data_IF_371682721612
#
_entry.id   IF_371682721612
#
_cell.length_a   1.000
_cell.length_b   1.000
_cell.length_c   1.000
_cell.angle_alpha   90.00
_cell.angle_beta   90.00
_cell.angle_gamma   90.00
#
_symmetry.space_group_name_H-M   'P 1'
#
loop_
_entity.id
_entity.type
_entity.pdbx_description
1 polymer ?
#
# COMPACT_ATOMS: atom_id res chain seq x y z
N UNK A 1 34.85 -6.51 26.72
CA UNK A 1 33.43 -6.30 27.02
C UNK A 1 33.37 -4.88 27.94
N UNK A 2 34.14 -4.60 28.36
CA UNK A 2 33.84 -2.80 29.43
C UNK A 2 33.70 -1.86 28.35
N UNK A 3 34.49 -1.25 27.32
CA UNK A 3 34.43 -0.37 26.05
C UNK A 3 33.11 -0.05 25.55
N UNK A 4 32.39 -1.61 24.99
CA UNK A 4 31.20 -1.42 24.12
C UNK A 4 30.08 -1.19 24.89
N UNK A 5 29.86 -1.28 26.54
CA UNK A 5 28.80 -0.67 26.92
C UNK A 5 29.48 0.78 27.34
N UNK A 6 30.17 1.11 26.88
CA UNK A 6 30.28 2.44 27.57
C UNK A 6 29.42 3.06 26.53
N UNK A 7 30.00 2.78 25.29
CA UNK A 7 29.79 3.41 23.95
C UNK A 7 27.92 3.45 24.06
N UNK A 8 27.60 2.55 24.34
CA UNK A 8 26.04 2.44 23.82
C UNK A 8 25.72 3.63 25.05
N UNK A 9 25.76 3.57 26.14
CA UNK A 9 25.46 4.41 27.06
C UNK A 9 25.42 5.75 26.76
N UNK A 10 26.86 6.36 25.98
CA UNK A 10 27.25 7.31 25.71
C UNK A 10 25.88 8.35 24.51
N UNK A 11 25.84 6.96 23.23
CA UNK A 11 25.17 6.94 22.31
C UNK A 11 23.64 7.79 23.11
N UNK A 12 23.29 6.74 23.82
CA UNK A 12 22.03 7.08 24.25
C UNK A 12 21.58 8.37 25.13
N UNK A 13 22.78 9.08 25.61
CA UNK A 13 22.96 10.16 26.29
C UNK A 13 22.61 11.53 25.71
N UNK A 14 23.53 11.23 24.19
CA UNK A 14 23.52 11.94 23.07
C UNK A 14 21.97 12.25 22.56
N UNK A 15 21.42 10.92 22.26
CA UNK A 15 20.44 10.81 21.69
C UNK A 15 18.89 12.07 22.74
N UNK A 16 19.33 11.48 24.03
CA UNK A 16 18.18 12.03 24.78
C UNK A 16 18.43 13.58 25.44
N UNK A 17 20.16 14.37 24.73
CA UNK A 17 20.36 15.62 25.02
C UNK A 17 20.29 16.38 23.57
N UNK A 18 19.68 15.42 22.80
CA UNK A 18 18.88 16.61 21.11
C UNK A 18 19.87 16.33 19.78
N UNK A 19 20.66 15.02 20.28
CA UNK A 19 21.40 14.77 18.66
C UNK A 19 20.41 14.87 17.69
N UNK A 20 18.69 14.66 17.90
CA UNK A 20 18.73 14.42 16.37
C UNK A 20 18.24 16.01 15.74
N UNK A 21 18.30 16.80 16.68
CA UNK A 21 17.87 18.57 16.57
C UNK A 21 19.32 19.09 15.96
N UNK A 22 20.36 18.47 16.79
CA UNK A 22 21.69 19.11 16.10
C UNK A 22 22.01 18.61 14.75
N UNK A 23 21.47 17.39 14.06
CA UNK A 23 21.73 16.80 12.70
C UNK A 23 20.65 17.63 12.26
N UNK A 24 19.37 18.02 12.46
CA UNK A 24 18.47 18.86 11.79
C UNK A 24 18.85 20.09 11.20
N UNK A 25 19.96 21.15 12.36
CA UNK A 25 20.34 22.20 12.04
C UNK A 25 21.34 21.97 10.90
N UNK A 26 22.34 20.71 11.00
CA UNK A 26 23.58 20.84 9.93
C UNK A 26 22.86 20.30 8.60
N UNK A 27 21.54 19.44 8.45
CA UNK A 27 21.04 19.30 6.88
C UNK A 27 20.77 20.41 6.74
N UNK A 28 19.78 21.53 7.63
CA UNK A 28 19.04 22.79 7.29
C UNK A 28 20.04 23.93 6.38
N UNK A 29 21.41 23.90 7.66
CA UNK A 29 22.37 24.72 7.19
C UNK A 29 22.96 24.73 5.69
N UNK A 30 23.26 22.91 5.65
CA UNK A 30 24.33 22.91 4.39
C UNK A 30 22.98 23.18 3.03
N UNK A 31 22.06 22.43 3.24
CA UNK A 31 20.93 22.93 1.99
C UNK A 31 20.59 24.21 1.81
N UNK A 32 20.48 25.20 2.79
CA UNK A 32 20.58 26.77 2.61
C UNK A 32 22.03 27.46 1.64
N UNK A 33 22.60 26.94 1.69
CA UNK A 33 24.16 27.17 1.53
C UNK A 33 24.65 26.74 -0.02
N UNK A 34 23.72 26.00 -0.54
CA UNK A 34 24.68 25.61 -2.17
C UNK A 34 24.91 26.55 -2.96
N UNK A 35 26.10 26.87 -2.90
CA UNK A 35 27.01 27.84 -3.65
C UNK A 35 28.24 26.55 -4.76
N UNK A 36 28.86 27.12 -5.59
CA UNK A 36 29.21 26.23 -6.26
C UNK A 36 30.43 24.78 -5.88
N UNK A 37 30.83 25.26 -5.08
CA UNK A 37 32.04 24.63 -4.42
C UNK A 37 31.54 23.90 -3.37
N UNK A 38 30.17 24.25 -2.80
CA UNK A 38 29.21 23.19 -1.73
C UNK A 38 28.71 22.21 -2.02
N UNK A 39 28.30 21.96 -3.36
CA UNK A 39 27.66 20.84 -4.29
C UNK A 39 28.50 19.72 -3.96
N UNK A 40 30.07 19.48 -3.25
CA UNK A 40 30.27 18.42 -3.44
C UNK A 40 30.63 18.35 -1.63
N UNK A 41 30.23 19.25 -0.65
CA UNK A 41 30.33 18.77 0.26
C UNK A 41 28.90 18.20 1.50
N UNK A 42 28.10 18.98 0.50
CA UNK A 42 26.40 18.35 1.28
C UNK A 42 26.16 17.23 0.88
N UNK A 43 26.25 16.04 -0.11
CA UNK A 43 25.93 14.91 -0.60
C UNK A 43 26.88 13.94 0.93
N UNK A 44 28.17 14.71 1.04
CA UNK A 44 29.05 13.83 1.82
C UNK A 44 28.62 13.96 3.52
N UNK A 45 28.70 15.21 3.77
CA UNK A 45 27.72 15.63 5.51
C UNK A 45 26.39 15.25 5.19
N UNK A 46 24.97 14.92 4.41
CA UNK A 46 24.43 14.11 4.63
C UNK A 46 24.66 12.34 4.29
N UNK A 47 25.38 11.65 4.02
CA UNK A 47 25.59 10.41 3.91
C UNK A 47 26.50 10.01 5.40
N UNK A 48 26.71 11.00 5.98
CA UNK A 48 27.17 10.77 7.55
C UNK A 48 26.14 10.72 8.71
N UNK A 49 25.22 11.89 8.79
CA UNK A 49 24.29 12.58 9.23
C UNK A 49 23.13 10.94 9.22
N UNK A 50 22.93 10.68 7.99
CA UNK A 50 22.05 9.57 7.49
C UNK A 50 22.87 8.17 7.72
N UNK A 51 23.83 8.02 8.14
CA UNK A 51 24.91 6.67 8.88
C UNK A 51 24.58 7.13 10.58
N UNK A 52 24.75 7.79 10.90
CA UNK A 52 24.86 8.04 12.58
C UNK A 52 23.11 7.82 12.52
N UNK A 53 22.16 7.95 11.88
CA UNK A 53 20.60 7.96 12.22
C UNK A 53 20.37 6.63 12.42
N UNK A 54 20.86 6.24 11.26
CA UNK A 54 20.65 4.70 11.34
C UNK A 54 21.03 3.59 12.09
N UNK A 55 22.61 4.17 12.43
CA UNK A 55 23.25 3.28 13.30
C UNK A 55 22.20 3.44 15.10
N UNK A 56 21.97 4.43 14.86
CA UNK A 56 21.35 5.32 16.62
C UNK A 56 19.80 4.06 16.52
N UNK A 57 19.08 4.71 15.21
CA UNK A 57 17.85 3.90 15.02
C UNK A 57 17.66 2.42 15.66
N UNK A 58 18.73 1.83 15.30
CA UNK A 58 19.24 0.30 14.94
C UNK A 58 19.03 -0.05 16.76
N UNK A 59 19.53 0.60 17.58
CA UNK A 59 19.69 0.37 18.75
C UNK A 59 18.44 0.07 19.29
N UNK A 60 18.11 -1.11 19.65
CA UNK A 60 16.62 -1.77 20.58
C UNK A 60 16.46 -0.46 21.61
N UNK A 61 17.41 -0.21 23.29
CA UNK A 61 17.13 0.47 23.75
C UNK A 61 16.75 2.02 23.67
N UNK A 62 17.51 2.51 22.43
CA UNK A 62 17.19 4.08 22.14
C UNK A 62 15.97 4.08 21.39
N UNK A 63 15.74 2.85 20.52
CA UNK A 63 14.65 2.67 19.91
C UNK A 63 13.08 2.88 20.59
N UNK A 64 13.07 1.69 21.45
CA UNK A 64 12.47 1.56 22.78
C UNK A 64 11.93 2.90 23.30
N UNK A 65 12.86 3.85 23.95
CA UNK A 65 13.16 5.29 24.39
C UNK A 65 12.58 6.43 23.40
N UNK A 66 12.97 6.35 22.20
CA UNK A 66 12.18 7.20 21.28
C UNK A 66 10.85 6.76 21.16
N UNK A 67 10.66 5.53 20.89
CA UNK A 67 9.12 5.21 20.53
C UNK A 67 8.03 6.02 21.98
N UNK A 68 8.71 5.89 22.92
CA UNK A 68 7.31 5.92 24.00
C UNK A 68 7.80 7.21 24.88
N UNK A 69 9.10 8.25 24.70
CA UNK A 69 9.20 9.30 25.05
C UNK A 69 9.89 10.58 24.23
N UNK A 70 10.03 10.25 23.12
CA UNK A 70 10.46 11.15 22.05
C UNK A 70 10.49 11.16 20.40
N UNK A 71 9.58 10.16 19.88
CA UNK A 71 8.90 10.04 18.86
C UNK A 71 9.33 11.41 17.75
N UNK A 72 8.73 12.79 18.70
CA UNK A 72 8.92 13.53 18.02
C UNK A 72 10.02 14.20 17.47
N UNK A 73 10.95 14.13 18.09
CA UNK A 73 11.96 14.24 17.67
C UNK A 73 12.38 13.58 16.22
N UNK A 74 12.45 12.37 15.62
CA UNK A 74 12.77 11.63 14.58
C UNK A 74 11.58 11.24 13.69
N UNK A 75 10.18 12.26 14.02
CA UNK A 75 9.24 12.96 13.35
C UNK A 75 9.64 13.77 12.94
N UNK A 76 10.35 15.22 13.28
CA UNK A 76 10.84 16.33 13.07
C UNK A 76 12.29 16.12 11.56
N UNK A 77 13.09 15.53 12.42
CA UNK A 77 14.06 14.92 11.35
C UNK A 77 13.77 14.00 10.03
N UNK A 78 12.67 12.99 10.41
CA UNK A 78 11.89 11.99 9.02
C UNK A 78 11.34 13.51 7.62
N UNK A 79 10.91 14.55 8.97
CA UNK A 79 9.86 15.31 8.02
C UNK A 79 11.45 16.30 6.97
N UNK A 80 12.68 16.31 7.61
CA UNK A 80 13.43 17.18 6.80
C UNK A 80 14.29 16.65 6.32
N UNK A 81 14.78 15.28 6.61
CA UNK A 81 14.71 14.31 4.79
C UNK A 81 13.96 14.52 4.24
N UNK A 82 12.69 14.28 4.25
CA UNK A 82 11.77 13.97 3.81
C UNK A 82 11.41 15.13 2.34
N UNK A 83 11.81 16.54 3.27
CA UNK A 83 11.96 17.93 2.29
C UNK A 83 13.20 17.52 1.17
N UNK A 84 14.27 17.01 1.48
CA UNK A 84 15.10 16.86 0.34
C UNK A 84 14.76 16.07 -0.60
N UNK A 85 13.93 14.57 -0.17
CA UNK A 85 13.16 13.76 -1.07
C UNK A 85 12.26 14.43 -2.36
N UNK A 86 11.43 15.71 -2.15
CA UNK A 86 10.64 16.32 -2.77
C UNK A 86 11.62 17.30 -3.25
N UNK A 87 12.58 18.03 -2.94
CA UNK A 87 13.25 19.11 -3.42
C UNK A 87 13.52 18.37 -4.58
N UNK A 88 13.41 18.42 -5.85
CA UNK A 88 13.52 18.15 -7.19
C UNK A 88 15.11 18.55 -7.70
N UNK A 89 15.15 19.79 -7.18
CA UNK A 89 17.12 20.52 -7.99
C UNK A 89 18.08 19.41 -7.31
N UNK A 90 17.50 19.56 -5.73
CA UNK A 90 18.79 18.86 -4.93
C UNK A 90 18.55 17.15 -4.83
N UNK A 91 17.37 16.45 -5.59
CA UNK A 91 17.42 14.57 -5.91
C UNK A 91 19.02 14.67 -7.02
N UNK A 92 18.92 15.79 -8.01
CA UNK A 92 19.77 15.29 -8.84
C UNK A 92 21.04 15.33 -8.52
N UNK A 93 21.54 16.08 -7.30
CA UNK A 93 23.02 16.05 -6.87
C UNK A 93 23.26 14.79 -5.89
N UNK A 94 22.41 13.76 -5.91
CA UNK A 94 21.67 12.99 -4.44
C UNK A 94 22.13 11.63 -5.28
N UNK A 95 23.36 10.66 -4.80
CA UNK A 95 23.72 9.54 -5.33
C UNK A 95 21.99 8.02 -4.80
N UNK A 96 22.22 7.65 -5.44
CA UNK A 96 20.76 6.61 -5.24
C UNK A 96 20.88 5.88 -4.03
N UNK A 97 22.03 5.51 -3.54
CA UNK A 97 22.57 5.07 -2.25
C UNK A 97 22.10 5.82 -1.04
N UNK A 98 22.22 7.28 -0.91
CA UNK A 98 21.75 8.09 -0.18
C UNK A 98 20.23 8.47 -0.24
N UNK A 99 19.44 8.31 -1.17
CA UNK A 99 18.02 8.18 -1.56
C UNK A 99 18.05 6.93 -0.82
N UNK A 100 18.33 6.00 -1.32
CA UNK A 100 18.09 4.56 0.07
C UNK A 100 18.46 4.71 1.05
N UNK A 101 18.90 5.47 1.93
CA UNK A 101 19.35 5.70 3.40
C UNK A 101 18.16 6.09 3.70
N UNK A 102 17.52 7.61 3.36
CA UNK A 102 16.72 8.35 3.20
C UNK A 102 15.36 7.75 3.22
N UNK A 103 14.98 6.82 2.75
CA UNK A 103 13.95 5.99 2.50
C UNK A 103 13.61 5.11 3.55
N UNK A 104 14.99 4.61 3.80
CA UNK A 104 15.21 3.42 4.80
C UNK A 104 14.97 4.39 6.45
N UNK A 105 15.42 5.26 6.58
CA UNK A 105 15.21 5.78 7.66
C UNK A 105 13.37 6.26 7.92
N UNK A 106 13.03 7.10 7.18
CA UNK A 106 11.57 7.15 7.03
C UNK A 106 11.08 5.99 7.14
N UNK A 107 10.92 4.93 6.57
CA UNK A 107 10.28 3.53 6.64
C UNK A 107 10.57 3.04 8.22
N UNK A 108 11.51 3.18 8.88
CA UNK A 108 11.79 2.99 10.41
C UNK A 108 11.32 3.60 10.89
N UNK A 109 11.33 5.08 10.91
CA UNK A 109 10.44 5.98 11.57
C UNK A 109 8.77 5.50 11.60
N UNK A 110 8.57 5.71 10.39
CA UNK A 110 7.24 5.00 9.78
C UNK A 110 6.38 3.75 11.50
N UNK A 111 8.00 2.71 10.87
CA UNK A 111 7.44 1.34 11.81
C UNK A 111 7.26 1.84 13.49
N UNK A 112 8.14 2.67 13.96
CA UNK A 112 8.18 2.78 15.20
C UNK A 112 7.09 3.66 15.64
N UNK A 113 6.80 4.29 14.77
CA UNK A 113 5.34 5.31 14.69
C UNK A 113 4.07 4.39 15.11
N UNK A 114 3.74 3.27 13.98
CA UNK A 114 3.16 2.53 13.94
C UNK A 114 2.70 1.20 15.13
N UNK A 115 3.88 1.07 16.10
CA UNK A 115 4.42 -0.03 17.61
C UNK A 115 3.38 1.31 18.57
N UNK A 116 3.57 2.57 18.50
CA UNK A 116 3.00 3.31 19.94
C UNK A 116 1.75 2.92 20.51
N UNK A 117 1.32 3.43 21.68
CA UNK A 117 0.04 3.07 22.02
C UNK A 117 -1.11 4.13 21.58
N UNK A 118 -2.29 3.45 21.33
CA UNK A 118 -3.67 3.37 20.30
C UNK A 118 -3.74 5.21 21.20
N UNK A 119 -3.28 6.23 21.80
CA UNK A 119 -3.84 7.23 21.93
C UNK A 119 -2.98 8.66 21.42
N UNK A 120 -1.56 7.91 20.84
CA UNK A 120 -0.48 8.98 20.13
C UNK A 120 -0.90 8.95 19.39
N UNK A 121 -0.41 10.04 18.71
CA UNK A 121 -0.48 10.94 17.30
C UNK A 121 0.71 9.42 16.24
N UNK A 122 0.26 9.23 15.25
CA UNK A 122 1.24 8.53 14.41
C UNK A 122 1.82 9.60 13.69
N UNK A 123 3.16 9.12 12.91
CA UNK A 123 3.29 9.87 12.16
C UNK A 123 3.62 9.32 10.22
N UNK A 124 2.51 10.45 9.95
CA UNK A 124 1.51 10.08 8.64
C UNK A 124 2.18 11.13 7.57
N UNK A 125 2.36 10.57 6.42
CA UNK A 125 2.18 11.86 5.19
C UNK A 125 0.85 12.16 4.62
N UNK A 126 0.68 13.39 4.00
CA UNK A 126 -0.59 13.75 3.35
C UNK A 126 -0.74 13.02 1.71
N UNK A 127 -1.74 13.07 1.46
CA UNK A 127 -2.00 12.16 0.02
C UNK A 127 -1.10 13.11 -1.00
N UNK A 128 -0.88 14.48 -0.99
CA UNK A 128 0.14 14.97 -1.59
C UNK A 128 1.78 14.27 -1.33
N UNK A 129 2.06 14.24 0.27
CA UNK A 129 3.72 13.78 0.86
C UNK A 129 3.35 12.45 -0.53
N UNK A 130 2.41 11.73 0.09
CA UNK A 130 2.64 9.99 -1.00
C UNK A 130 2.94 10.22 -2.65
N UNK A 131 2.25 11.20 -2.63
CA UNK A 131 2.64 11.12 -4.49
C UNK A 131 3.83 11.39 -4.89
N UNK A 132 4.08 12.75 -4.11
CA UNK A 132 5.58 13.13 -4.05
C UNK A 132 6.63 12.28 -4.00
N UNK A 133 6.40 10.73 -3.22
CA UNK A 133 7.25 9.93 -2.68
C UNK A 133 7.18 9.13 -3.87
N UNK A 134 6.20 8.84 -4.43
CA UNK A 134 6.13 8.17 -6.05
C UNK A 134 6.87 8.71 -6.81
N UNK A 135 6.58 9.88 -7.02
CA UNK A 135 7.23 10.83 -8.16
C UNK A 135 8.63 10.87 -7.77
N UNK A 136 9.86 10.75 -7.09
CA UNK A 136 10.66 10.86 -6.94
C UNK A 136 11.07 9.38 -6.79
N UNK A 137 11.01 8.89 -6.62
CA UNK A 137 10.98 7.08 -7.12
C UNK A 137 10.74 6.86 -8.45
N UNK A 138 9.82 6.74 -8.55
CA UNK A 138 10.04 6.76 -10.23
C UNK A 138 10.73 7.33 -11.05
N UNK A 139 11.09 8.73 -10.67
CA UNK A 139 12.25 9.35 -11.23
C UNK A 139 13.28 8.77 -11.26
N UNK A 140 13.74 8.37 -10.22
CA UNK A 140 15.21 7.38 -10.09
C UNK A 140 15.13 6.22 -10.46
N UNK A 141 13.88 5.37 -10.24
CA UNK A 141 14.14 4.03 -11.26
C UNK A 141 14.32 4.61 -13.13
N UNK A 142 13.59 5.41 -13.25
CA UNK A 142 13.95 6.03 -14.77
C UNK A 142 15.29 5.93 -15.14
N UNK A 143 16.09 6.50 -13.94
CA UNK A 143 17.56 6.75 -14.30
C UNK A 143 18.26 6.13 -13.79
N UNK A 144 17.99 4.58 -14.10
CA UNK A 144 18.67 3.04 -13.25
C UNK A 144 19.67 3.62 -12.24
N UNK A 145 19.01 4.28 -10.93
CA UNK A 145 20.30 4.44 -10.60
C UNK A 145 20.27 3.64 -9.02
N UNK A 146 19.36 2.79 -8.77
CA UNK A 146 18.45 1.76 -7.98
C UNK A 146 17.35 1.33 -8.43
N UNK A 147 17.04 -0.15 -7.69
CA UNK A 147 15.71 -0.58 -7.66
C UNK A 147 14.79 -0.09 -6.63
N UNK A 148 14.55 1.24 -6.05
CA UNK A 148 13.73 1.84 -5.08
C UNK A 148 11.94 1.78 -4.73
N UNK A 149 11.43 1.58 -5.99
CA UNK A 149 10.50 0.84 -6.12
C UNK A 149 9.33 0.58 -4.54
N UNK A 150 10.01 -0.57 -4.62
CA UNK A 150 9.69 -1.31 -3.47
C UNK A 150 9.48 -0.81 -2.30
N UNK A 151 10.69 -0.12 -1.68
CA UNK A 151 11.12 0.28 -0.31
C UNK A 151 10.69 1.75 -0.36
N UNK A 152 9.99 2.56 -1.62
CA UNK A 152 9.16 3.46 -1.66
C UNK A 152 7.39 2.99 -1.75
N UNK A 153 7.24 1.94 -2.10
CA UNK A 153 6.03 1.23 -1.75
C UNK A 153 5.48 1.27 -0.59
N UNK A 154 6.62 0.19 0.02
CA UNK A 154 6.16 -0.15 1.30
C UNK A 154 6.18 1.23 2.51
N UNK A 155 6.86 2.15 2.11
CA UNK A 155 6.80 3.90 2.61
C UNK A 155 5.27 4.07 2.43
N UNK A 156 4.56 4.38 1.32
CA UNK A 156 3.57 4.87 1.02
C UNK A 156 2.32 3.88 2.28
N UNK A 157 2.70 2.08 1.87
CA UNK A 157 2.05 1.75 2.20
C UNK A 157 1.63 1.57 4.06
N UNK A 158 2.94 1.78 4.55
CA UNK A 158 2.85 2.09 5.53
C UNK A 158 1.87 3.33 6.64
N UNK A 159 1.48 4.18 5.55
CA UNK A 159 0.14 5.54 5.75
C UNK A 159 -0.88 5.43 6.11
N UNK A 160 -2.15 5.28 6.27
CA UNK A 160 -3.44 5.63 6.48
C UNK A 160 -3.63 5.36 5.08
N UNK A 161 -4.59 4.33 5.03
CA UNK A 161 -5.13 4.54 3.55
C UNK A 161 -5.78 5.57 3.25
N UNK A 162 -5.91 6.17 1.79
CA UNK A 162 -6.03 7.29 1.83
C UNK A 162 -7.58 7.83 0.87
N UNK A 163 -8.35 8.34 1.94
CA UNK A 163 -9.59 9.11 1.41
C UNK A 163 -9.44 9.55 0.15
N UNK A 164 -8.85 10.80 -0.06
CA UNK A 164 -8.54 11.68 -1.12
C UNK A 164 -8.39 10.55 -2.74
N UNK A 165 -7.85 9.34 -2.58
CA UNK A 165 -7.78 8.51 -3.67
C UNK A 165 -8.83 8.65 -4.81
N UNK A 166 -9.76 8.85 -4.24
CA UNK A 166 -11.32 8.89 -4.62
C UNK A 166 -11.73 10.60 -5.31
N UNK A 167 -10.93 11.74 -5.27
CA UNK A 167 -11.00 12.67 -5.17
C UNK A 167 -9.95 13.41 -6.21
N UNK A 168 -8.54 12.06 -6.55
CA UNK A 168 -7.55 12.80 -7.43
C UNK A 168 -8.38 13.09 -8.65
N UNK A 169 -7.03 13.58 -9.56
CA UNK A 169 -6.81 13.78 -11.27
C UNK A 169 -6.67 12.20 -11.63
N UNK A 170 -7.63 11.73 -12.33
CA UNK A 170 -7.35 10.56 -13.24
C UNK A 170 -6.43 9.94 -13.66
N UNK A 171 -5.87 10.70 -14.58
CA UNK A 171 -4.37 10.91 -15.03
C UNK A 171 -3.39 10.65 -13.68
N UNK A 172 -3.27 11.33 -12.93
CA UNK A 172 -2.23 10.98 -11.89
C UNK A 172 -3.09 9.56 -11.06
N UNK A 173 -4.00 9.77 -10.71
CA UNK A 173 -4.45 7.88 -10.36
C UNK A 173 -4.20 7.16 -10.79
N UNK A 174 -4.15 7.10 -12.06
CA UNK A 174 -3.40 6.08 -13.16
C UNK A 174 -1.78 5.62 -13.04
N UNK A 175 -1.11 6.86 -13.25
CA UNK A 175 0.01 6.62 -13.18
C UNK A 175 0.63 6.40 -12.15
N UNK A 176 -0.17 6.39 -10.82
CA UNK A 176 0.38 6.52 -9.47
C UNK A 176 -0.23 4.39 -8.98
N UNK A 177 -1.12 4.17 -9.78
CA UNK A 177 -2.14 2.64 -9.57
C UNK A 177 -0.82 1.73 -10.45
N UNK A 178 -0.90 2.04 -11.93
CA UNK A 178 -0.18 1.39 -12.45
C UNK A 178 1.29 1.33 -12.44
N UNK A 179 2.28 2.07 -11.11
CA UNK A 179 3.19 1.74 -10.94
C UNK A 179 3.64 0.98 -9.39
N UNK A 180 2.24 1.31 -8.83
CA UNK A 180 1.85 0.38 -7.26
C UNK A 180 2.03 -0.54 -7.66
N UNK A 181 0.77 -1.21 -8.68
CA UNK A 181 0.41 -2.50 -8.99
C UNK A 181 1.80 -2.98 -9.46
N UNK A 182 2.27 -2.74 -10.89
CA UNK A 182 3.26 -2.92 -11.20
C UNK A 182 4.89 -3.44 -10.33
N UNK A 183 5.00 -2.66 -9.44
CA UNK A 183 6.19 -2.40 -8.23
C UNK A 183 6.27 -3.58 -7.76
N UNK A 184 4.87 -4.04 -7.57
CA UNK A 184 4.18 -5.00 -6.08
C UNK A 184 3.85 -6.52 -6.59
N UNK A 185 3.88 -6.60 -8.07
CA UNK A 185 3.96 -7.73 -8.35
C UNK A 185 5.29 -8.73 -9.08
N UNK A 186 6.43 -7.53 -9.46
CA UNK A 186 7.38 -7.52 -9.37
C UNK A 186 8.22 -7.64 -8.21
N UNK A 187 8.08 -7.03 -6.82
CA UNK A 187 8.29 -7.43 -6.22
C UNK A 187 8.64 -8.66 -5.39
N UNK A 188 7.07 -9.20 -5.86
CA UNK A 188 6.51 -10.70 -4.96
C UNK A 188 7.44 -11.83 -6.04
N UNK A 189 6.56 -11.63 -7.01
CA UNK A 189 7.71 -12.54 -8.30
C UNK A 189 9.35 -12.91 -8.18
N UNK A 190 10.10 -11.62 -7.97
CA UNK A 190 11.46 -11.77 -7.24
C UNK A 190 11.25 -12.74 -6.32
N UNK A 191 11.10 -12.42 -5.20
CA UNK A 191 10.76 -13.16 -3.78
C UNK A 191 10.48 -14.32 -4.24
N UNK A 192 9.61 -14.49 -4.87
CA UNK A 192 9.33 -15.92 -5.05
C UNK A 192 10.39 -16.63 -5.36
N UNK A 193 11.10 -16.42 -6.59
CA UNK A 193 12.26 -16.83 -7.53
C UNK A 193 13.10 -17.09 -6.60
N UNK A 194 13.72 -15.86 -5.46
CA UNK A 194 14.75 -16.06 -4.70
C UNK A 194 14.65 -17.42 -3.59
N UNK A 195 13.34 -17.28 -2.99
CA UNK A 195 13.21 -18.63 -2.18
C UNK A 195 12.86 -19.71 -2.92
N UNK A 196 12.46 -19.63 -4.04
CA UNK A 196 13.04 -20.83 -4.74
C UNK A 196 14.53 -21.78 -5.41
N UNK A 197 15.33 -20.71 -5.52
CA UNK A 197 17.06 -20.77 -5.93
C UNK A 197 17.31 -21.12 -4.41
N UNK A 198 17.37 -20.55 -3.30
CA UNK A 198 18.11 -20.69 -2.01
C UNK A 198 17.49 -21.93 -1.28
N UNK A 199 16.59 -22.84 -1.25
CA UNK A 199 16.02 -23.78 -0.65
C UNK A 199 16.39 -23.39 1.06
N UNK A 200 15.98 -22.24 1.29
CA UNK A 200 16.34 -21.85 2.91
C UNK A 200 14.90 -21.85 3.66
N UNK A 201 14.41 -22.86 4.30
CA UNK A 201 13.84 -22.88 5.62
C UNK A 201 14.17 -21.48 6.14
N UNK A 202 14.29 -20.75 6.71
CA UNK A 202 14.70 -19.64 7.83
C UNK A 202 13.43 -20.06 8.60
N UNK A 203 14.17 -20.51 9.48
CA UNK A 203 13.74 -20.64 10.84
C UNK A 203 13.87 -19.49 12.06
N UNK A 204 13.03 -18.56 11.52
CA UNK A 204 12.92 -17.47 12.20
C UNK A 204 12.06 -17.32 13.35
N UNK A 205 11.93 -17.05 14.53
CA UNK A 205 11.09 -17.45 15.54
C UNK A 205 10.27 -16.33 15.43
N UNK A 206 9.23 -16.97 14.99
CA UNK A 206 7.57 -16.50 15.51
C UNK A 206 6.77 -16.58 14.11
N UNK A 207 5.54 -17.28 13.91
CA UNK A 207 4.23 -17.54 13.15
C UNK A 207 3.97 -16.22 12.23
N UNK A 208 4.95 -15.56 12.18
CA UNK A 208 4.07 -14.29 10.99
C UNK A 208 4.12 -14.42 10.01
N UNK A 209 2.72 -15.49 9.29
CA UNK A 209 2.98 -15.12 7.52
C UNK A 209 3.17 -13.53 6.93
N UNK A 210 4.22 -13.41 6.89
CA UNK A 210 4.30 -12.17 6.24
C UNK A 210 3.58 -12.15 5.10
N UNK A 211 3.07 -11.18 4.89
CA UNK A 211 2.06 -10.97 3.83
C UNK A 211 2.55 -10.29 2.50
N UNK A 212 2.56 -10.80 1.70
CA UNK A 212 2.71 -10.33 0.22
C UNK A 212 2.87 -8.52 -0.22
N UNK A 213 3.35 -8.22 -0.46
CA UNK A 213 3.51 -6.67 -1.11
C UNK A 213 2.70 -6.44 -1.85
N UNK A 214 1.42 -7.51 -3.05
CA UNK A 214 0.62 -7.26 -3.58
C UNK A 214 -0.67 -7.28 -2.80
N UNK A 215 -0.47 -8.23 -1.81
CA UNK A 215 -1.85 -8.07 -0.90
C UNK A 215 -1.67 -7.15 0.54
N UNK A 216 -0.59 -6.61 0.68
CA UNK A 216 -0.91 -5.45 1.19
C UNK A 216 -1.23 -4.07 0.66
N UNK A 217 -1.08 -4.25 -0.95
CA UNK A 217 -1.44 -3.26 -1.92
C UNK A 217 -2.70 -3.48 -1.79
N UNK A 218 -3.43 -4.59 -2.06
CA UNK A 218 -4.86 -4.53 -2.14
C UNK A 218 -5.76 -4.63 -0.76
N UNK A 219 -5.38 -4.57 0.00
CA UNK A 219 -5.69 -4.48 1.70
C UNK A 219 -5.64 -2.88 1.88
N UNK A 220 -4.51 -2.31 1.59
CA UNK A 220 -4.55 -0.75 1.58
C UNK A 220 -5.81 0.01 0.62
N UNK A 221 -5.51 -0.24 -0.83
CA UNK A 221 -6.62 0.18 -1.64
C UNK A 221 -8.05 0.33 -1.50
N UNK A 222 -8.47 -1.17 -1.16
CA UNK A 222 -9.71 -1.78 -0.41
C UNK A 222 -10.15 -0.76 0.77
N UNK A 223 -9.22 -0.92 1.48
CA UNK A 223 -9.60 0.30 2.69
C UNK A 223 -9.40 1.44 2.30
N UNK A 224 -8.90 2.40 1.63
CA UNK A 224 -9.29 3.23 0.81
C UNK A 224 -10.24 3.63 0.27
N UNK A 225 -10.79 2.76 -0.26
CA UNK A 225 -12.13 3.30 -1.26
C UNK A 225 -13.24 2.86 -0.40
N UNK A 226 -13.41 2.01 0.45
CA UNK A 226 -14.14 2.31 1.96
C UNK A 226 -14.38 2.96 2.69
N UNK A 227 -13.17 3.49 3.20
CA UNK A 227 -13.54 4.34 4.09
C UNK A 227 -13.53 5.89 2.81
N UNK A 228 -13.42 6.10 1.82
CA UNK A 228 -13.28 7.28 0.79
C UNK A 228 -14.89 6.92 0.98
N UNK A 229 -15.66 5.91 0.48
CA UNK A 229 -16.91 6.63 -0.11
C UNK A 229 -17.92 6.61 1.57
N UNK A 230 -17.10 5.70 2.59
CA UNK A 230 -18.08 6.06 3.83
C UNK A 230 -17.92 7.53 4.05
N UNK A 231 -16.34 8.26 4.53
CA UNK A 231 -16.48 9.38 4.58
C UNK A 231 -17.35 10.83 4.31
N UNK A 232 -17.20 10.29 2.50
CA UNK A 232 -18.14 11.07 1.69
C UNK A 232 -19.39 11.39 1.84
N UNK A 233 -20.27 10.20 2.59
CA UNK A 233 -21.62 10.20 2.70
C UNK A 233 -22.11 10.64 4.50
N UNK A 234 -20.60 10.80 5.43
CA UNK A 234 -21.15 11.20 6.36
C UNK A 234 -20.75 12.22 6.95
N UNK A 235 -20.50 13.34 6.19
CA UNK A 235 -19.66 14.92 6.32
C UNK A 235 -21.12 15.45 6.48
N UNK A 236 -22.50 15.14 6.07
CA UNK A 236 -23.29 16.08 6.51
C UNK A 236 -24.29 15.78 7.68
N UNK A 237 -24.18 14.87 8.79
CA UNK A 237 -24.91 14.85 9.63
C UNK A 237 -24.43 14.19 10.64
N UNK A 238 -23.79 14.18 11.84
CA UNK A 238 -24.24 13.47 13.49
C UNK A 238 -23.62 12.08 13.17
N UNK A 239 -22.07 11.80 13.25
CA UNK A 239 -21.52 10.98 13.72
C UNK A 239 -21.93 10.04 15.22
N UNK A 240 -22.90 10.49 15.76
CA UNK A 240 -23.45 10.31 16.77
C UNK A 240 -24.55 9.47 16.95
N UNK A 241 -25.27 8.77 15.63
CA UNK A 241 -25.74 7.92 15.66
C UNK A 241 -24.93 6.39 14.74
N UNK A 242 -23.44 6.44 15.57
CA UNK A 242 -23.19 4.85 15.13
C UNK A 242 -23.90 3.10 15.24
N UNK A 243 -24.54 3.91 16.29
CA UNK A 243 -25.57 2.43 16.87
C UNK A 243 -26.46 1.84 16.01
N UNK A 244 -26.96 2.45 14.01
CA UNK A 244 -27.27 1.74 13.28
C UNK A 244 -27.00 0.98 11.78
N UNK A 245 -25.24 1.14 11.99
CA UNK A 245 -25.36 -0.17 10.60
C UNK A 245 -25.05 -1.44 11.14
N UNK A 246 -26.22 -1.57 10.94
CA UNK A 246 -26.45 -3.28 11.53
C UNK A 246 -25.07 -4.05 10.28
N UNK A 247 -25.05 -4.97 11.12
CA UNK A 247 -23.58 -5.74 11.08
C UNK A 247 -23.09 -6.57 9.13
N UNK A 248 -23.84 -6.06 8.63
CA UNK A 248 -23.61 -6.69 7.07
C UNK A 248 -23.27 -6.01 5.97
N UNK A 249 -22.81 -6.05 5.13
CA UNK A 249 -22.70 -5.13 3.66
C UNK A 249 -24.15 -4.61 2.88
N UNK A 250 -25.04 -5.84 3.13
CA UNK A 250 -26.08 -5.78 2.47
C UNK A 250 -26.59 -3.92 3.43
N UNK A 251 -26.75 -3.95 4.58
CA UNK A 251 -27.44 -2.70 5.20
C UNK A 251 -26.34 -1.31 4.99
N UNK A 252 -24.59 -1.49 5.30
CA UNK A 252 -23.95 -0.54 5.10
C UNK A 252 -24.64 0.27 3.42
N UNK A 253 -24.68 -0.99 2.18
CA UNK A 253 -25.24 -0.53 0.80
C UNK A 253 -26.11 0.35 0.92
N UNK A 254 -27.39 -0.06 2.09
CA UNK A 254 -28.44 0.64 1.81
C UNK A 254 -28.63 1.96 2.58
N UNK A 255 -27.67 1.97 3.70
CA UNK A 255 -27.43 3.79 4.08
C UNK A 255 -26.81 4.45 3.26
N UNK A 256 -25.87 3.80 2.32
CA UNK A 256 -24.72 4.48 1.51
C UNK A 256 -26.21 4.98 0.04
N UNK A 257 -27.26 4.58 -0.02
CA UNK A 257 -28.31 4.53 -0.90
C UNK A 257 -29.15 5.42 0.04
N UNK A 258 -29.71 5.61 0.61
CA UNK A 258 -30.62 6.36 1.64
C UNK A 258 -29.75 7.83 2.36
N UNK A 259 -28.87 8.26 1.88
CA UNK A 259 -27.71 9.14 2.39
C UNK A 259 -27.62 9.92 0.85
N UNK A 260 -28.35 9.67 -0.21
CA UNK A 260 -28.27 10.34 -1.56
C UNK A 260 -29.14 11.46 -1.78
N UNK A 261 -28.33 12.20 -1.40
CA UNK A 261 -29.13 14.26 -1.09
C UNK A 261 -29.10 14.03 -2.71
N UNK A 262 -29.93 14.83 -3.75
CA UNK A 262 -30.15 15.20 -5.14
C UNK A 262 -28.89 15.97 -5.47
N UNK A 263 -28.46 16.81 -4.33
CA UNK A 263 -27.48 17.87 -4.94
C UNK A 263 -26.54 17.60 -4.60
N UNK A 264 -25.70 16.46 -4.81
CA UNK A 264 -23.60 16.62 -4.81
C UNK A 264 -23.57 15.62 -5.43
N UNK A 265 -23.93 16.06 -6.90
CA UNK A 265 -23.02 15.98 -8.04
C UNK A 265 -21.64 15.81 -8.09
N UNK A 266 -20.67 15.22 -7.50
CA UNK A 266 -19.09 15.65 -8.07
C UNK A 266 -19.45 14.23 -8.35
N UNK A 267 -19.15 14.06 -9.66
CA UNK A 267 -18.86 13.04 -10.74
C UNK A 267 -17.44 12.66 -9.93
N UNK A 268 -16.61 11.89 -9.28
CA UNK A 268 -15.66 11.36 -8.91
C UNK A 268 -15.24 10.33 -10.16
N UNK A 269 -13.81 10.50 -10.53
CA UNK A 269 -13.22 10.05 -12.19
C UNK A 269 -12.53 8.76 -11.95
N UNK A 270 -12.37 8.40 -10.30
CA UNK A 270 -11.48 7.49 -10.12
C UNK A 270 -12.10 5.91 -9.73
N UNK A 271 -13.17 5.74 -9.29
CA UNK A 271 -14.12 5.30 -9.12
C UNK A 271 -13.59 3.78 -9.76
N UNK A 272 -13.93 4.06 -11.02
CA UNK A 272 -13.98 2.81 -12.07
C UNK A 272 -12.37 2.25 -12.56
N UNK A 273 -11.67 2.91 -12.39
CA UNK A 273 -10.16 2.45 -12.02
C UNK A 273 -9.36 2.07 -10.99
N UNK A 274 -10.00 2.69 -10.10
CA UNK A 274 -9.74 1.81 -8.35
C UNK A 274 -10.25 0.25 -8.45
N UNK A 275 -11.91 0.42 -8.86
CA UNK A 275 -12.29 -0.74 -9.22
C UNK A 275 -11.39 -1.94 -10.05
N UNK A 276 -11.53 -1.59 -11.18
CA UNK A 276 -10.38 -2.35 -12.19
C UNK A 276 -8.88 -2.59 -11.24
N UNK A 277 -8.51 -1.85 -10.96
CA UNK A 277 -6.98 -2.19 -10.29
C UNK A 277 -6.68 -2.67 -8.66
N UNK A 278 -8.23 -2.85 -8.50
CA UNK A 278 -8.36 -3.69 -7.06
C UNK A 278 -8.82 -5.65 -7.01
N UNK A 279 -9.44 -5.39 -8.47
CA UNK A 279 -9.87 -6.56 -8.94
C UNK A 279 -8.93 -7.12 -9.53
N UNK A 280 -8.32 -6.66 -10.54
CA UNK A 280 -7.02 -7.01 -10.64
C UNK A 280 -6.22 -7.71 -9.95
N UNK A 281 -5.86 -6.84 -9.32
CA UNK A 281 -4.62 -7.28 -8.03
C UNK A 281 -5.26 -8.64 -7.44
N UNK A 282 -6.81 -8.75 -7.06
CA UNK A 282 -7.37 -10.02 -6.49
C UNK A 282 -7.86 -11.21 -7.58
N UNK A 283 -7.55 -11.02 -8.86
CA UNK A 283 -7.35 -11.80 -9.93
C UNK A 283 -5.74 -12.56 -9.41
N UNK A 284 -4.90 -11.71 -9.24
CA UNK A 284 -3.52 -12.31 -9.01
C UNK A 284 -3.22 -13.40 -7.80
N UNK A 285 -3.93 -12.74 -6.49
CA UNK A 285 -4.18 -13.02 -5.65
C UNK A 285 -4.63 -14.61 -5.02
N UNK A 286 -5.09 -15.32 -6.21
CA UNK A 286 -6.21 -16.36 -6.28
C UNK A 286 -6.23 -17.18 -4.97
N UNK A 287 -5.85 -16.80 -4.15
CA UNK A 287 -5.50 -17.95 -2.95
C UNK A 287 -5.74 -17.19 -1.60
N UNK A 288 -5.77 -15.66 -1.78
CA UNK A 288 -6.06 -15.08 0.20
C UNK A 288 -7.49 -14.85 0.43
N UNK A 289 -7.98 -16.21 0.88
CA UNK A 289 -9.37 -15.81 1.53
C UNK A 289 -9.63 -14.69 2.57
N UNK A 290 -8.37 -14.83 2.97
CA UNK A 290 -8.49 -13.36 4.25
C UNK A 290 -8.85 -12.06 3.83
N UNK A 291 -8.32 -11.68 2.99
CA UNK A 291 -8.55 -10.31 2.14
C UNK A 291 -9.72 -10.05 1.60
N UNK A 292 -10.93 -10.92 0.42
CA UNK A 292 -11.69 -11.67 -0.16
C UNK A 292 -13.18 -10.44 0.26
N UNK A 293 -13.13 -10.75 1.70
CA UNK A 293 -14.72 -9.52 1.88
C UNK A 293 -14.33 -8.68 1.96
N UNK A 294 -13.24 -8.02 2.46
CA UNK A 294 -12.77 -6.75 2.12
C UNK A 294 -12.67 -6.07 1.00
N UNK A 295 -12.51 -6.80 0.01
CA UNK A 295 -12.03 -6.56 -1.33
C UNK A 295 -13.32 -6.32 -2.37
N UNK A 296 -14.35 -7.28 -1.84
CA UNK A 296 -15.93 -7.50 -2.39
C UNK A 296 -16.83 -6.07 -1.53
N UNK A 297 -16.48 -5.97 -0.47
CA UNK A 297 -17.18 -4.35 -0.10
C UNK A 297 -16.49 -3.61 -0.44
N UNK A 298 -15.71 -2.96 -0.76
CA UNK A 298 -14.51 -2.41 -1.84
C UNK A 298 -15.50 -1.57 -2.99
N UNK A 299 -15.30 -2.97 -3.26
CA UNK A 299 -15.77 -3.33 -4.88
C UNK A 299 -17.01 -2.76 -5.15
N UNK A 300 -18.03 -3.32 -3.93
CA UNK A 300 -19.72 -3.26 -4.07
C UNK A 300 -19.81 -1.69 -4.12
N UNK A 301 -19.04 -0.99 -2.68
CA UNK A 301 -19.28 0.43 -2.69
C UNK A 301 -18.77 1.17 -4.21
N UNK A 302 -17.49 1.10 -4.21
CA UNK A 302 -17.05 1.53 -5.86
C UNK A 302 -17.99 1.53 -7.33
N UNK A 303 -18.54 -0.06 -7.50
CA UNK A 303 -19.65 -0.18 -8.49
C UNK A 303 -21.13 0.20 -8.22
N UNK A 304 -21.36 0.75 -6.78
CA UNK A 304 -22.56 0.79 -6.95
C UNK A 304 -23.49 0.80 -7.42
N UNK A 305 -22.94 2.05 -8.27
CA UNK A 305 -24.13 2.94 -9.56
C UNK A 305 -24.48 1.59 -10.31
N UNK A 306 -23.49 1.31 -10.75
CA UNK A 306 -23.42 -0.27 -11.80
C UNK A 306 -24.14 -1.36 -11.57
N UNK A 307 -24.09 -1.79 -9.94
CA UNK A 307 -24.96 -2.61 -9.42
C UNK A 307 -26.14 -2.13 -9.61
N UNK A 308 -26.76 -0.99 -8.92
CA UNK A 308 -28.16 -0.42 -8.97
C UNK A 308 -28.76 -0.42 -10.28
N UNK A 309 -27.96 -0.04 -11.55
CA UNK A 309 -28.46 0.20 -13.03
C UNK A 309 -28.41 -1.06 -13.92
N UNK A 310 -27.97 -1.70 -13.47
CA UNK A 310 -27.95 -3.33 -14.08
C UNK A 310 -29.33 -4.11 -13.51
N UNK A 311 -29.97 -3.44 -12.96
CA UNK A 311 -31.66 -4.08 -12.41
C UNK A 311 -31.55 -5.34 -11.62
N UNK A 312 -30.03 -5.22 -10.37
CA UNK A 312 -29.99 -6.37 -9.97
C UNK A 312 -30.55 -6.37 -9.08
N UNK A 313 -31.54 -5.22 -8.36
CA UNK A 313 -32.31 -5.23 -7.03
C UNK A 313 -34.38 -5.37 -7.29
N UNK A 314 -34.16 -5.56 -8.61
CA UNK A 314 -35.94 -5.39 -9.34
C UNK A 314 -36.36 -7.09 -9.65
N UNK A 315 -36.08 -8.12 -10.06
CA UNK A 315 -36.11 -9.42 -10.35
C UNK A 315 -35.36 -10.51 -9.46
N UNK A 316 -33.99 -10.21 -9.99
CA UNK A 316 -33.13 -11.23 -9.52
C UNK A 316 -32.33 -10.89 -8.63
N UNK A 317 -33.00 -9.43 -7.86
CA UNK A 317 -32.01 -9.05 -6.97
C UNK A 317 -32.21 -9.74 -5.47
N UNK A 318 -33.24 -10.59 -4.91
CA UNK A 318 -33.26 -11.36 -4.31
C UNK A 318 -32.20 -12.10 -3.23
N UNK A 319 -31.36 -12.60 -4.82
CA UNK A 319 -30.42 -13.43 -4.36
C UNK A 319 -29.19 -12.47 -4.27
N UNK A 320 -29.13 -11.53 -5.10
CA UNK A 320 -28.17 -10.73 -4.59
C UNK A 320 -27.82 -10.09 -3.25
N UNK A 321 -28.72 -9.59 -3.13
CA UNK A 321 -29.59 -9.48 -1.60
C UNK A 321 -29.21 -10.10 -0.43
N UNK A 322 -29.83 -11.32 -0.80
CA UNK A 322 -29.18 -12.75 0.54
C UNK A 322 -27.72 -12.63 0.39
N UNK A 323 -26.91 -12.92 -0.45
CA UNK A 323 -25.45 -12.46 -0.58
C UNK A 323 -24.43 -12.04 0.11
N UNK A 324 -25.32 -10.29 -0.14
CA UNK A 324 -24.60 -9.36 0.35
C UNK A 324 -24.95 -8.98 1.76
N UNK A 325 -26.10 -10.00 2.60
CA UNK A 325 -26.42 -10.09 3.75
C UNK A 325 -25.50 -10.96 4.41
N UNK A 326 -25.04 -11.92 3.61
CA UNK A 326 -24.20 -12.87 4.45
C UNK A 326 -22.54 -12.18 4.43
N UNK A 327 -22.49 -11.38 3.90
CA UNK A 327 -21.06 -10.46 4.17
C UNK A 327 -21.06 -9.61 5.45
N UNK A 328 -20.43 -10.16 5.98
CA UNK A 328 -20.09 -8.49 7.27
C UNK A 328 -19.99 -7.06 6.77
N UNK A 329 -20.35 -6.14 7.61
CA UNK A 329 -19.78 -5.33 7.54
C UNK A 329 -18.21 -4.73 7.53
N UNK A 330 -17.67 -3.95 6.76
CA UNK A 330 -16.19 -4.36 6.34
C UNK A 330 -15.78 -3.29 7.75
N UNK A 331 -14.50 -4.15 9.09
CA UNK A 331 -14.57 -3.53 9.70
C UNK A 331 -13.61 -2.11 9.71
N UNK A 332 -13.40 -1.54 8.33
CA UNK A 332 -12.53 -0.15 7.88
C UNK A 332 -13.98 0.84 8.06
N UNK A 333 -15.28 0.44 8.76
CA UNK A 333 -16.66 1.32 8.81
C UNK A 333 -16.37 1.55 10.47
N UNK A 334 -15.47 0.55 11.38
CA UNK A 334 -15.43 0.95 12.22
C UNK A 334 -14.68 2.31 13.05
N UNK A 335 -14.96 2.79 14.05
CA UNK A 335 -14.51 4.30 13.81
C UNK A 335 -13.09 3.70 14.95
N UNK A 336 -13.24 2.25 15.59
CA UNK A 336 -11.80 2.03 16.12
C UNK A 336 -10.92 1.35 15.57
N UNK A 337 -11.68 1.04 14.15
CA UNK A 337 -10.24 0.62 13.41
C UNK A 337 -9.40 1.54 12.97
N UNK A 338 -8.20 0.58 12.76
CA UNK A 338 -6.88 1.58 12.75
C UNK A 338 -5.86 0.65 11.18
N UNK A 339 -5.20 1.32 10.42
CA UNK A 339 -4.82 0.42 9.63
C UNK A 339 -3.36 0.13 9.98
N UNK A 340 -3.03 -1.29 10.09
CA UNK A 340 -1.93 -1.70 10.24
C UNK A 340 -1.09 -2.66 8.76
N UNK A 341 0.62 -2.13 8.57
CA UNK A 341 1.08 -2.42 7.43
C UNK A 341 1.66 -4.08 7.83
N UNK A 342 2.00 -4.57 8.95
CA UNK A 342 2.37 -5.44 9.21
C UNK A 342 1.42 -7.53 9.34
N UNK A 343 0.11 -6.67 9.50
CA UNK A 343 -1.10 -7.36 10.17
C UNK A 343 -2.63 -6.94 10.11
N UNK A 344 -3.22 -7.78 8.94
CA UNK A 344 -4.89 -7.75 9.07
C UNK A 344 -5.29 -7.17 9.86
N UNK A 345 -5.97 -6.15 10.48
CA UNK A 345 -6.84 -6.51 11.65
C UNK A 345 -7.31 -7.15 11.84
N UNK A 346 -7.79 -7.83 12.88
CA UNK A 346 -8.66 -8.63 13.75
C UNK A 346 -9.85 -7.92 14.63
N UNK A 347 -10.61 -8.11 14.44
CA UNK A 347 -11.42 -7.92 15.15
C UNK A 347 -12.08 -9.79 16.39
N UNK A 348 -11.54 -9.89 17.57
CA UNK A 348 -11.52 -11.17 17.91
C UNK A 348 -13.35 -10.93 18.98
N UNK A 349 -14.01 -10.00 19.26
CA UNK A 349 -15.06 -9.90 19.45
C UNK A 349 -16.53 -10.55 18.25
N UNK A 350 -16.06 -10.62 17.26
CA UNK A 350 -16.82 -10.90 16.23
C UNK A 350 -15.92 -12.03 15.36
N UNK A 351 -15.78 -13.16 16.18
CA UNK A 351 -15.50 -14.53 15.60
C UNK A 351 -16.22 -15.13 15.31
N UNK A 352 -16.14 -15.61 13.51
CA UNK A 352 -17.10 -16.43 13.49
C UNK A 352 -17.22 -18.09 13.19
N UNK A 353 -18.15 -18.48 13.46
CA UNK A 353 -18.19 -19.82 13.30
C UNK A 353 -17.44 -20.33 11.94
N UNK A 354 -16.44 -22.22 11.84
CA UNK A 354 -16.38 -22.16 10.46
C UNK A 354 -17.87 -22.14 9.50
N UNK A 355 -19.19 -22.44 10.10
CA UNK A 355 -20.14 -22.64 8.63
C UNK A 355 -19.93 -21.24 8.02
N UNK A 356 -20.03 -20.29 9.14
CA UNK A 356 -20.49 -18.87 8.63
C UNK A 356 -19.05 -18.04 7.64
N UNK A 357 -18.01 -18.61 7.82
CA UNK A 357 -16.97 -18.24 7.21
C UNK A 357 -16.70 -18.67 5.66
N UNK A 358 -17.11 -20.16 5.83
CA UNK A 358 -17.24 -20.66 4.55
C UNK A 358 -18.74 -20.21 3.93
N UNK A 359 -19.97 -19.94 4.43
CA UNK A 359 -20.87 -18.40 3.35
C UNK A 359 -20.62 -17.56 3.17
N UNK A 360 -19.57 -16.99 4.24
CA UNK A 360 -19.22 -15.47 3.47
C UNK A 360 -18.28 -15.70 2.24
N UNK A 361 -17.71 -16.35 2.25
CA UNK A 361 -16.36 -16.65 1.38
C UNK A 361 -17.24 -16.92 0.49
N UNK A 362 -17.81 -17.81 0.38
CA UNK A 362 -18.95 -18.24 -0.87
C UNK A 362 -19.69 -16.78 -1.65
N UNK A 363 -20.54 -15.89 -0.83
CA UNK A 363 -20.92 -15.25 -1.03
C UNK A 363 -20.42 -14.03 -1.58
N UNK A 364 -19.16 -14.21 -1.15
CA UNK A 364 -18.06 -13.36 -1.61
C UNK A 364 -17.18 -13.76 -2.94
N UNK A 365 -17.19 -14.97 -3.76
CA UNK A 365 -17.28 -15.48 -4.77
C UNK A 365 -18.07 -15.49 -5.93
N UNK A 366 -19.22 -15.39 -5.10
CA UNK A 366 -20.73 -15.11 -6.13
C UNK A 366 -20.13 -14.04 -6.63
N UNK A 367 -20.87 -12.94 -5.67
CA UNK A 367 -20.18 -11.32 -6.11
C UNK A 367 -18.98 -11.10 -7.01
N UNK A 368 -17.94 -11.70 -6.85
CA UNK A 368 -16.90 -11.67 -7.60
C UNK A 368 -17.17 -11.66 -9.01
N UNK A 369 -17.75 -13.00 -9.53
CA UNK A 369 -18.54 -13.01 -11.06
C UNK A 369 -19.23 -11.79 -11.29
N UNK A 370 -20.29 -11.56 -10.27
CA UNK A 370 -20.77 -10.40 -11.07
C UNK A 370 -20.45 -9.54 -11.53
N UNK A 371 -19.44 -8.89 -10.31
CA UNK A 371 -18.15 -8.06 -10.48
C UNK A 371 -17.79 -7.99 -11.60
N UNK A 372 -16.86 -9.29 -12.19
CA UNK A 372 -16.10 -9.08 -13.31
C UNK A 372 -16.92 -9.11 -14.58
N UNK A 373 -18.76 -9.81 -14.72
CA UNK A 373 -19.31 -9.16 -16.03
C UNK A 373 -19.20 -8.13 -16.08
N UNK A 374 -19.75 -6.87 -14.47
CA UNK A 374 -19.99 -5.54 -14.80
C UNK A 374 -18.39 -4.43 -15.35
N UNK A 375 -17.80 -4.97 -15.01
CA UNK A 375 -16.58 -4.65 -15.30
C UNK A 375 -15.75 -5.37 -16.82
N UNK A 376 -16.27 -6.07 -17.29
CA UNK A 376 -15.99 -6.83 -18.54
C UNK A 376 -17.03 -6.05 -19.33
N UNK A 377 -18.73 -5.67 -19.32
CA UNK A 377 -19.09 -4.67 -20.35
C UNK A 377 -19.02 -3.45 -20.32
N UNK A 378 -18.66 -2.92 -19.48
CA UNK A 378 -18.05 -1.35 -19.43
C UNK A 378 -16.42 -1.67 -20.59
N UNK A 379 -16.55 -1.21 -21.90
CA UNK A 379 -15.55 -0.31 -22.06
C UNK A 379 -14.77 0.65 -21.55
N UNK A 380 -13.89 0.78 -20.32
CA UNK A 380 -13.37 1.43 -20.13
C UNK A 380 -12.15 1.90 -20.80
N UNK A 381 -12.55 2.97 -21.59
CA UNK A 381 -11.36 3.99 -21.92
C UNK A 381 -10.13 4.51 -21.17
N UNK A 382 -9.78 3.66 -20.68
CA UNK A 382 -8.96 3.74 -19.72
C UNK A 382 -7.79 2.82 -20.22
N UNK A 383 -6.52 3.34 -21.07
CA UNK A 383 -5.41 3.31 -21.33
C UNK A 383 -4.98 2.04 -19.70
N UNK A 384 -5.44 0.80 -19.21
CA UNK A 384 -5.45 -0.02 -19.08
C UNK A 384 -5.01 -1.04 -19.41
N UNK A 385 -3.42 -0.58 -19.61
CA UNK A 385 -2.81 -1.87 -20.02
C UNK A 385 -2.78 -1.91 -20.76
N UNK A 386 -2.33 -1.38 -22.20
CA UNK A 386 -2.22 -2.19 -23.44
C UNK A 386 -0.94 -3.42 -23.44
N UNK A 387 -1.42 -4.51 -24.03
CA UNK A 387 -0.47 -5.59 -23.98
C UNK A 387 0.34 -5.16 -24.70
N UNK A 388 0.65 -3.78 -25.47
CA UNK A 388 1.85 -3.49 -25.58
C UNK A 388 3.13 -3.09 -24.91
N UNK A 389 2.79 -2.66 -23.81
CA UNK A 389 3.47 -2.25 -22.31
C UNK A 389 4.41 -3.11 -22.10
N UNK A 390 3.42 -4.71 -22.06
CA UNK A 390 4.39 -5.92 -21.63
C UNK A 390 5.23 -6.26 -22.27
N UNK A 391 5.45 -5.48 -23.69
CA UNK A 391 6.51 -6.20 -24.28
C UNK A 391 8.08 -5.45 -23.90
N UNK A 392 8.30 -4.87 -23.31
CA UNK A 392 9.70 -4.18 -22.17
C UNK A 392 9.44 -4.84 -21.28
N UNK A 393 9.22 -5.92 -20.48
CA UNK A 393 9.30 -7.12 -19.51
C UNK A 393 9.62 -8.08 -20.47
N UNK A 394 10.92 -8.46 -20.64
CA UNK A 394 11.02 -9.47 -20.93
C UNK A 394 10.93 -10.95 -19.89
N UNK A 395 9.96 -10.94 -19.47
CA UNK A 395 9.73 -11.92 -18.01
C UNK A 395 9.08 -13.22 -18.81
N UNK A 396 8.58 -13.10 -20.11
CA UNK A 396 7.42 -14.84 -20.73
C UNK A 396 8.52 -15.02 -21.59
N UNK A 397 9.75 -15.24 -21.45
CA UNK A 397 10.28 -15.61 -22.84
C UNK A 397 10.92 -17.22 -22.19
N UNK A 398 10.77 -17.34 -20.83
CA UNK A 398 10.88 -18.49 -20.45
C UNK A 398 9.36 -19.68 -20.51
N UNK A 399 8.33 -18.99 -20.09
CA UNK A 399 6.96 -19.52 -20.29
C UNK A 399 6.62 -19.97 -21.94
N UNK A 400 6.95 -19.42 -22.72
CA UNK A 400 7.00 -19.48 -24.44
C UNK A 400 7.46 -20.70 -25.02
N UNK A 401 9.03 -21.00 -23.92
CA UNK A 401 9.72 -22.35 -24.57
C UNK A 401 9.02 -23.49 -24.02
N UNK A 402 8.17 -23.11 -23.12
CA UNK A 402 7.70 -24.34 -22.48
C UNK A 402 6.57 -25.39 -23.36
N UNK A 403 5.77 -24.13 -24.12
CA UNK A 403 5.02 -24.63 -24.91
C UNK A 403 5.50 -25.30 -26.16
N UNK A 404 6.50 -24.20 -26.48
CA UNK A 404 7.28 -24.90 -27.71
C UNK A 404 7.67 -26.06 -27.79
N UNK A 405 8.11 -26.61 -26.28
CA UNK A 405 8.69 -28.19 -26.45
C UNK A 405 7.83 -29.43 -26.37
N UNK A 406 6.21 -29.11 -26.31
CA UNK A 406 5.75 -29.91 -26.37
C UNK A 406 5.22 -30.39 -27.24
N UNK A 407 5.12 -29.33 -28.86
CA UNK A 407 5.09 -29.65 -29.81
C UNK A 407 6.32 -30.61 -30.68
N UNK A 408 6.77 -30.59 -30.04
CA UNK A 408 8.28 -31.59 -30.61
C UNK A 408 8.51 -32.66 -29.98
N UNK A 409 7.84 -34.21 -30.49
CA UNK A 409 8.48 -35.40 -31.29
C UNK A 409 7.19 -36.42 -31.01
N UNK A 410 7.67 -37.55 -31.89
CA UNK A 410 8.32 -37.32 -33.24
C UNK A 410 7.69 -38.74 -34.35
N UNK A 411 8.26 -39.12 -35.23
CA UNK A 411 7.80 -40.04 -36.33
C UNK A 411 7.24 -39.77 -37.67
N UNK A 412 7.74 -39.83 -38.76
CA UNK A 412 8.29 -41.06 -39.45
C UNK A 412 9.37 -40.90 -40.64
N UNK A 413 10.18 -41.62 -41.10
CA UNK A 413 11.13 -41.76 -41.83
C UNK A 413 10.40 -41.74 -43.50
N UNK A 414 10.88 -41.43 -44.37
CA UNK A 414 10.85 -41.61 -45.96
C UNK A 414 12.12 -41.06 -46.81
N UNK A 415 13.22 -40.75 -47.03
CA UNK A 415 13.49 -41.56 -48.10
C UNK A 415 13.65 -40.92 -49.27
N UNK A 416 15.02 -39.63 -49.95
CA UNK A 416 15.30 -38.88 -50.87
C UNK A 416 15.64 -39.97 -51.75
N UNK A 417 15.22 -40.39 -53.13
CA UNK A 417 15.43 -40.36 -54.08
C UNK A 417 15.72 -39.38 -54.83
#
# INVERSE_FOLDING_TARGET
MKKSVKLQRMAFYLVENGLFSWLCSIISTSSRRLTEDQKSIFPKQLALVLEVVNNVISFRNICEWLQKDALEQLMEFSSNIFKILVGGEQLLLIEGALVNQILQIITSVLRISQKRKIFQPHFTFSIEGLFHIYQAVHKLDCTRLGSNSASGLKMILMNMPQISLLRMDPKRCSGFLSWAVSTALEFDSRMIAKESHLGLISESDEEHFDESLTSKLLRWLSASAILGKVSLKFDCMHLRTSERLSGTLYSLLEHVKNTRDDNSLQEFGCEGLLAANIFYLQQHLQSSFMVLPVVISALCLLLFDALISADLFHSEGADLAQHLSKIRCPEEVNPAWRWTFYQPWKDYSLELTNLQKMDEVHACQTLQLVISNILSKKPLDLQVLLPQDIEISRVFEWERNLIRTQDSNPQQKKVSL
#
